data_IF_568122119745
#
_entry.id   IF_568122119745
#
_cell.length_a   1.000
_cell.length_b   1.000
_cell.length_c   1.000
_cell.angle_alpha   90.00
_cell.angle_beta   90.00
_cell.angle_gamma   90.00
#
_symmetry.space_group_name_H-M   'P 1'
#
loop_
_entity.id
_entity.type
_entity.pdbx_description
1 polymer ?
2 non-polymer ?
3 water ?
#
# COMPACT_ATOMS: atom_id res chain seq x y z
N UNK A 1 -14.03 4.98 -11.99
CA UNK A 1 -13.38 4.07 -12.93
C UNK A 1 -13.01 2.76 -12.26
N UNK A 2 -12.82 1.70 -13.04
CA UNK A 2 -12.23 0.48 -12.50
C UNK A 2 -10.75 0.52 -12.85
N UNK A 3 -9.90 0.23 -11.87
CA UNK A 3 -8.46 0.18 -12.11
C UNK A 3 -7.93 -1.21 -11.77
N UNK A 4 -7.27 -1.85 -12.74
CA UNK A 4 -6.62 -3.13 -12.48
C UNK A 4 -5.19 -2.86 -12.02
N UNK A 5 -4.47 -3.92 -11.64
CA UNK A 5 -3.22 -3.71 -10.91
C UNK A 5 -1.96 -4.26 -11.58
N UNK A 6 -2.02 -4.44 -12.90
CA UNK A 6 -0.88 -4.92 -13.67
C UNK A 6 0.20 -3.85 -13.66
N UNK A 7 -0.22 -2.61 -13.45
CA UNK A 7 0.68 -1.48 -13.31
C UNK A 7 0.42 -0.81 -11.97
N UNK A 8 1.35 0.02 -11.49
CA UNK A 8 1.07 0.90 -10.33
C UNK A 8 -0.18 1.74 -10.57
N UNK A 9 -1.08 1.79 -9.57
CA UNK A 9 -2.32 2.55 -9.75
C UNK A 9 -2.10 4.03 -9.51
N UNK A 10 -1.54 4.69 -10.51
CA UNK A 10 -1.15 6.10 -10.36
C UNK A 10 -2.27 6.95 -10.87
N UNK A 11 -2.54 8.06 -10.16
CA UNK A 11 -3.56 8.97 -10.63
C UNK A 11 -3.05 10.39 -10.51
N UNK A 12 -3.75 11.29 -11.18
CA UNK A 12 -3.42 12.70 -11.07
C UNK A 12 -4.13 13.32 -9.88
N UNK A 13 -3.41 14.12 -9.11
CA UNK A 13 -4.04 14.86 -8.03
C UNK A 13 -3.77 16.33 -8.20
N UNK A 14 -4.64 17.13 -7.61
CA UNK A 14 -4.40 18.57 -7.52
C UNK A 14 -4.54 18.94 -6.05
N UNK A 15 -3.50 19.58 -5.53
CA UNK A 15 -3.44 19.98 -4.13
C UNK A 15 -2.59 21.23 -4.00
N UNK A 16 -3.03 22.18 -3.17
CA UNK A 16 -2.29 23.42 -2.95
C UNK A 16 -2.02 24.16 -4.25
N UNK A 17 -2.97 24.06 -5.18
CA UNK A 17 -2.84 24.69 -6.49
C UNK A 17 -1.92 23.98 -7.48
N UNK A 18 -1.36 22.84 -7.08
CA UNK A 18 -0.34 22.14 -7.87
C UNK A 18 -0.80 20.78 -8.38
N UNK A 19 -0.34 20.41 -9.56
CA UNK A 19 -0.64 19.09 -10.10
C UNK A 19 0.48 18.09 -9.81
N UNK A 20 0.10 16.92 -9.31
CA UNK A 20 1.06 15.85 -9.01
C UNK A 20 0.47 14.47 -9.35
N UNK A 21 1.34 13.47 -9.40
CA UNK A 21 0.89 12.07 -9.53
C UNK A 21 1.03 11.36 -8.20
N UNK A 22 0.10 10.46 -7.92
CA UNK A 22 0.13 9.76 -6.62
C UNK A 22 -0.40 8.34 -6.78
N UNK A 23 0.05 7.47 -5.88
CA UNK A 23 -0.27 6.07 -5.95
C UNK A 23 -1.47 5.79 -5.04
N UNK A 24 -2.52 5.19 -5.59
CA UNK A 24 -3.66 4.78 -4.76
C UNK A 24 -3.18 3.61 -3.88
N UNK A 25 -3.22 3.81 -2.58
CA UNK A 25 -2.49 2.89 -1.70
C UNK A 25 -3.34 2.34 -0.56
N UNK A 26 -3.86 1.14 -0.78
CA UNK A 26 -4.72 0.50 0.21
C UNK A 26 -3.94 0.02 1.44
N UNK A 27 -2.61 0.00 1.35
CA UNK A 27 -1.79 -0.47 2.45
C UNK A 27 -1.34 0.69 3.31
N UNK A 28 -1.89 1.85 3.01
CA UNK A 28 -1.55 3.09 3.70
C UNK A 28 -2.78 3.67 4.45
N UNK A 29 -2.66 3.78 5.77
CA UNK A 29 -3.75 4.33 6.56
C UNK A 29 -3.90 5.81 6.18
N UNK A 30 -2.76 6.51 6.16
CA UNK A 30 -2.74 7.94 5.94
C UNK A 30 -2.23 8.30 4.53
N UNK A 31 -2.35 9.58 4.19
CA UNK A 31 -1.88 10.08 2.91
C UNK A 31 -0.55 10.80 3.13
N UNK A 32 0.46 10.44 2.34
CA UNK A 32 1.80 11.01 2.48
C UNK A 32 2.34 11.52 1.15
N UNK A 33 2.62 12.82 1.11
CA UNK A 33 3.12 13.43 -0.09
C UNK A 33 4.54 13.93 0.13
N UNK A 34 5.33 13.86 -0.94
CA UNK A 34 6.69 14.37 -0.95
C UNK A 34 6.68 15.85 -0.62
N UNK A 35 7.85 16.38 -0.26
CA UNK A 35 7.95 17.78 0.13
C UNK A 35 7.32 18.69 -0.94
N UNK A 36 6.41 19.53 -0.48
CA UNK A 36 5.69 20.47 -1.32
C UNK A 36 5.36 21.65 -0.46
N UNK A 37 5.04 22.78 -1.09
CA UNK A 37 4.60 23.96 -0.37
C UNK A 37 3.08 23.92 -0.16
N UNK A 38 2.67 23.75 1.10
CA UNK A 38 1.27 23.85 1.48
C UNK A 38 1.11 25.05 2.43
N UNK A 39 -0.01 25.78 2.28
CA UNK A 39 -0.29 27.03 3.00
C UNK A 39 -0.16 27.04 4.54
N UNK A 40 -1.24 26.77 5.26
CA UNK A 40 -1.35 27.14 6.65
C UNK A 40 -0.47 26.48 7.72
N UNK A 41 -1.07 26.25 8.88
CA UNK A 41 -0.33 25.66 10.01
C UNK A 41 -0.23 24.14 9.86
N UNK A 42 0.72 23.55 10.58
CA UNK A 42 0.90 22.09 10.57
C UNK A 42 1.46 21.62 11.91
N UNK A 43 1.47 20.31 12.11
CA UNK A 43 2.04 19.72 13.31
C UNK A 43 3.10 18.70 12.94
N UNK A 44 4.20 18.66 13.70
CA UNK A 44 5.22 17.62 13.46
C UNK A 44 4.67 16.25 13.80
N UNK A 45 5.07 15.24 13.03
CA UNK A 45 4.57 13.89 13.25
C UNK A 45 5.64 12.91 12.81
N UNK A 46 5.52 11.67 13.27
CA UNK A 46 6.45 10.61 12.89
C UNK A 46 5.64 9.40 12.47
N UNK A 47 6.00 8.82 11.34
CA UNK A 47 5.26 7.67 10.82
C UNK A 47 6.22 6.55 10.40
N UNK A 48 5.81 5.30 10.63
CA UNK A 48 6.67 4.19 10.32
C UNK A 48 6.24 3.42 9.10
N UNK A 49 7.21 2.91 8.37
CA UNK A 49 6.96 2.02 7.26
C UNK A 49 7.89 0.85 7.29
N UNK A 50 8.14 0.28 6.12
CA UNK A 50 8.90 -0.96 6.03
C UNK A 50 10.34 -0.89 6.58
N UNK A 51 11.04 0.21 6.31
CA UNK A 51 12.44 0.30 6.67
C UNK A 51 12.79 1.21 7.84
N UNK A 52 11.79 1.64 8.59
CA UNK A 52 12.00 2.55 9.70
C UNK A 52 10.97 3.66 9.72
N UNK A 53 11.40 4.86 10.07
CA UNK A 53 10.48 5.96 10.29
C UNK A 53 10.94 7.27 9.65
N UNK A 54 9.98 8.14 9.34
CA UNK A 54 10.31 9.47 8.84
C UNK A 54 9.55 10.54 9.61
N UNK A 55 10.09 11.75 9.62
CA UNK A 55 9.38 12.92 10.14
C UNK A 55 8.53 13.56 9.04
N UNK A 56 7.28 13.84 9.36
CA UNK A 56 6.42 14.54 8.41
C UNK A 56 5.67 15.68 9.08
N UNK A 57 5.16 16.60 8.26
CA UNK A 57 4.33 17.67 8.77
C UNK A 57 2.89 17.29 8.50
N UNK A 58 2.04 17.41 9.52
CA UNK A 58 0.63 17.07 9.36
C UNK A 58 -0.25 18.28 9.08
N UNK A 59 -0.92 18.26 7.94
CA UNK A 59 -1.87 19.31 7.59
C UNK A 59 -3.30 18.76 7.65
N UNK A 60 -4.15 19.36 8.46
CA UNK A 60 -5.54 18.92 8.50
C UNK A 60 -6.46 19.72 7.57
N UNK A 61 -7.59 19.11 7.22
CA UNK A 61 -8.62 19.72 6.36
C UNK A 61 -8.06 20.36 5.11
N UNK A 62 -7.20 19.61 4.43
CA UNK A 62 -6.67 20.01 3.14
C UNK A 62 -7.58 19.52 2.01
N UNK A 63 -7.90 20.40 1.07
CA UNK A 63 -8.65 20.00 -0.11
C UNK A 63 -7.70 19.35 -1.11
N UNK A 64 -8.10 18.19 -1.63
CA UNK A 64 -7.33 17.50 -2.65
C UNK A 64 -8.25 16.95 -3.72
N UNK A 65 -7.82 17.05 -4.97
CA UNK A 65 -8.61 16.48 -6.03
C UNK A 65 -7.93 15.20 -6.50
N UNK A 66 -8.64 14.08 -6.43
CA UNK A 66 -8.01 12.81 -6.75
C UNK A 66 -8.75 12.22 -7.93
N UNK A 67 -8.10 12.21 -9.09
CA UNK A 67 -8.70 11.73 -10.33
C UNK A 67 -10.09 12.35 -10.57
N UNK A 68 -10.20 13.66 -10.32
CA UNK A 68 -11.45 14.38 -10.54
C UNK A 68 -12.43 14.34 -9.38
N UNK A 69 -12.08 13.62 -8.32
CA UNK A 69 -12.96 13.53 -7.15
C UNK A 69 -12.40 14.36 -6.01
N UNK A 70 -13.18 15.32 -5.54
CA UNK A 70 -12.74 16.18 -4.45
C UNK A 70 -12.89 15.51 -3.08
N UNK A 71 -11.86 15.64 -2.25
CA UNK A 71 -11.89 15.17 -0.86
C UNK A 71 -11.21 16.18 0.05
N UNK A 72 -11.61 16.22 1.32
CA UNK A 72 -10.95 17.08 2.29
C UNK A 72 -10.50 16.25 3.47
N UNK A 73 -9.22 16.33 3.82
CA UNK A 73 -8.72 15.58 4.94
C UNK A 73 -7.28 15.87 5.28
N UNK A 74 -6.72 15.03 6.13
CA UNK A 74 -5.35 15.17 6.56
C UNK A 74 -4.34 14.69 5.52
N UNK A 75 -3.36 15.52 5.28
CA UNK A 75 -2.26 15.16 4.39
C UNK A 75 -0.94 15.31 5.12
N UNK A 76 -0.09 14.29 5.02
CA UNK A 76 1.22 14.32 5.63
C UNK A 76 2.26 14.66 4.57
N UNK A 77 3.19 15.53 4.92
CA UNK A 77 4.21 15.94 3.98
C UNK A 77 5.60 15.68 4.53
N UNK A 78 6.41 15.00 3.73
CA UNK A 78 7.71 14.58 4.22
C UNK A 78 8.43 13.71 3.23
N UNK A 79 9.61 13.22 3.62
CA UNK A 79 10.54 12.50 2.75
C UNK A 79 10.08 11.09 2.33
N UNK A 80 8.79 10.92 2.02
CA UNK A 80 8.31 9.73 1.34
C UNK A 80 8.89 9.63 -0.06
N UNK A 81 9.29 8.42 -0.47
CA UNK A 81 9.81 8.19 -1.83
C UNK A 81 8.76 8.35 -2.93
N UNK A 82 7.48 8.14 -2.60
CA UNK A 82 6.41 8.35 -3.58
C UNK A 82 5.21 9.02 -2.93
N UNK A 83 4.46 9.80 -3.70
CA UNK A 83 3.20 10.33 -3.23
C UNK A 83 2.21 9.20 -3.07
N UNK A 84 1.64 9.08 -1.88
CA UNK A 84 0.73 7.98 -1.54
C UNK A 84 -0.63 8.50 -1.09
N UNK A 85 -1.70 8.07 -1.75
CA UNK A 85 -3.06 8.36 -1.27
C UNK A 85 -3.53 7.19 -0.39
N UNK A 86 -3.71 7.47 0.89
CA UNK A 86 -4.13 6.44 1.85
C UNK A 86 -5.64 6.34 2.05
N UNK A 87 -6.05 5.37 2.88
CA UNK A 87 -7.45 5.05 3.01
C UNK A 87 -8.32 6.20 3.51
N UNK A 88 -7.73 7.05 4.36
CA UNK A 88 -8.40 8.26 4.84
C UNK A 88 -9.07 9.09 3.73
N UNK A 89 -8.42 9.14 2.58
CA UNK A 89 -8.94 9.85 1.43
C UNK A 89 -9.63 8.89 0.44
N UNK A 90 -9.16 7.64 0.37
CA UNK A 90 -9.76 6.66 -0.52
C UNK A 90 -11.26 6.41 -0.21
N UNK A 91 -11.60 6.38 1.07
CA UNK A 91 -13.01 6.19 1.46
C UNK A 91 -13.89 7.34 1.00
N UNK A 92 -13.31 8.55 0.93
CA UNK A 92 -14.05 9.74 0.50
C UNK A 92 -14.44 9.72 -0.97
N UNK A 93 -13.60 9.14 -1.80
CA UNK A 93 -13.89 9.09 -3.21
C UNK A 93 -14.62 7.79 -3.53
N UNK A 94 -14.94 7.03 -2.49
CA UNK A 94 -15.73 5.82 -2.64
C UNK A 94 -15.00 4.63 -3.23
N UNK A 95 -13.68 4.59 -3.03
CA UNK A 95 -12.83 3.61 -3.67
C UNK A 95 -12.90 2.24 -2.98
N UNK A 96 -13.12 1.18 -3.75
CA UNK A 96 -13.18 -0.18 -3.19
C UNK A 96 -12.21 -1.17 -3.84
N UNK A 97 -11.91 -2.26 -3.15
CA UNK A 97 -11.16 -3.38 -3.74
C UNK A 97 -12.16 -4.47 -4.15
N UNK A 98 -11.90 -5.14 -5.26
CA UNK A 98 -12.84 -6.14 -5.76
C UNK A 98 -12.17 -7.32 -6.41
N UNK A 99 -12.64 -8.52 -6.10
CA UNK A 99 -12.15 -9.73 -6.74
C UNK A 99 -13.09 -10.90 -6.49
N UNK B 1 -14.93 -11.03 -3.31
CA UNK B 1 -15.92 -10.08 -2.78
C UNK B 1 -15.56 -8.62 -3.09
N UNK B 2 -16.39 -7.69 -2.64
CA UNK B 2 -16.03 -6.28 -2.70
C UNK B 2 -15.59 -5.89 -1.30
N UNK B 3 -14.52 -5.11 -1.21
CA UNK B 3 -14.00 -4.69 0.09
C UNK B 3 -13.87 -3.16 0.16
N UNK B 4 -14.53 -2.54 1.13
CA UNK B 4 -14.40 -1.10 1.33
C UNK B 4 -13.18 -0.80 2.23
N UNK B 5 -12.83 0.47 2.38
CA UNK B 5 -11.54 0.80 2.99
C UNK B 5 -11.62 1.58 4.32
N UNK B 6 -12.78 1.52 4.96
CA UNK B 6 -12.98 2.19 6.25
C UNK B 6 -12.11 1.49 7.28
N UNK B 7 -11.80 0.22 7.02
CA UNK B 7 -10.87 -0.55 7.84
C UNK B 7 -9.72 -1.05 6.99
N UNK B 8 -8.59 -1.41 7.60
CA UNK B 8 -7.50 -2.11 6.87
C UNK B 8 -8.08 -3.31 6.11
N UNK B 9 -7.70 -3.46 4.83
CA UNK B 9 -8.22 -4.60 4.07
C UNK B 9 -7.43 -5.88 4.34
N UNK B 10 -7.72 -6.50 5.49
CA UNK B 10 -7.02 -7.69 5.94
C UNK B 10 -7.76 -8.91 5.48
N UNK B 11 -7.02 -9.92 5.03
CA UNK B 11 -7.61 -11.17 4.60
C UNK B 11 -6.83 -12.31 5.18
N UNK B 12 -7.43 -13.48 5.12
CA UNK B 12 -6.76 -14.67 5.61
C UNK B 12 -5.97 -15.31 4.46
N UNK B 13 -4.74 -15.70 4.74
CA UNK B 13 -3.93 -16.39 3.74
C UNK B 13 -3.47 -17.73 4.29
N UNK B 14 -3.20 -18.66 3.40
CA UNK B 14 -2.54 -19.89 3.78
C UNK B 14 -1.30 -20.05 2.91
N UNK B 15 -0.17 -20.24 3.57
CA UNK B 15 1.08 -20.38 2.88
C UNK B 15 2.02 -21.25 3.72
N UNK B 16 2.74 -22.15 3.06
CA UNK B 16 3.67 -23.04 3.74
C UNK B 16 2.97 -23.88 4.80
N UNK B 17 1.71 -24.25 4.54
CA UNK B 17 0.91 -25.00 5.50
C UNK B 17 0.41 -24.19 6.70
N UNK B 18 0.68 -22.88 6.72
CA UNK B 18 0.32 -22.05 7.86
C UNK B 18 -0.75 -21.00 7.55
N UNK B 19 -1.54 -20.67 8.55
CA UNK B 19 -2.54 -19.61 8.39
C UNK B 19 -2.08 -18.30 8.97
N UNK B 20 -2.24 -17.23 8.19
CA UNK B 20 -1.81 -15.89 8.59
C UNK B 20 -2.81 -14.85 8.08
N UNK B 21 -2.76 -13.66 8.66
CA UNK B 21 -3.52 -12.52 8.12
C UNK B 21 -2.60 -11.58 7.36
N UNK B 22 -3.09 -11.01 6.28
CA UNK B 22 -2.27 -10.11 5.46
C UNK B 22 -3.09 -8.98 4.86
N UNK B 23 -2.42 -7.87 4.59
CA UNK B 23 -3.08 -6.66 4.14
C UNK B 23 -3.01 -6.64 2.63
N UNK B 24 -4.15 -6.47 1.96
CA UNK B 24 -4.19 -6.31 0.50
C UNK B 24 -3.63 -4.92 0.19
N UNK B 25 -2.51 -4.89 -0.51
CA UNK B 25 -1.71 -3.66 -0.59
C UNK B 25 -1.42 -3.24 -2.02
N UNK B 26 -2.27 -2.36 -2.54
CA UNK B 26 -2.08 -1.84 -3.90
C UNK B 26 -0.83 -0.95 -4.02
N UNK B 27 -0.28 -0.53 -2.89
CA UNK B 27 0.90 0.33 -2.89
C UNK B 27 2.19 -0.46 -2.91
N UNK B 28 2.05 -1.78 -2.90
CA UNK B 28 3.17 -2.70 -2.85
C UNK B 28 3.31 -3.44 -4.19
N UNK B 29 4.46 -3.28 -4.84
CA UNK B 29 4.72 -4.04 -6.06
C UNK B 29 4.84 -5.53 -5.68
N UNK B 30 5.60 -5.79 -4.63
CA UNK B 30 5.89 -7.18 -4.24
C UNK B 30 5.10 -7.60 -3.00
N UNK B 31 5.12 -8.90 -2.70
CA UNK B 31 4.49 -9.42 -1.49
C UNK B 31 5.58 -9.65 -0.44
N UNK B 32 5.36 -9.14 0.76
CA UNK B 32 6.34 -9.24 1.84
C UNK B 32 5.69 -9.79 3.12
N UNK B 33 6.22 -10.92 3.59
CA UNK B 33 5.67 -11.58 4.74
C UNK B 33 6.68 -11.52 5.89
N UNK B 34 6.17 -11.37 7.10
CA UNK B 34 6.98 -11.38 8.31
C UNK B 34 7.73 -12.69 8.39
N UNK B 35 8.78 -12.73 9.21
CA UNK B 35 9.57 -13.95 9.37
C UNK B 35 8.68 -15.17 9.64
N UNK B 36 8.82 -16.16 8.78
CA UNK B 36 8.05 -17.37 8.90
C UNK B 36 8.87 -18.50 8.30
N UNK B 37 8.49 -19.74 8.59
CA UNK B 37 9.21 -20.90 8.06
C UNK B 37 8.68 -21.31 6.70
N UNK B 38 9.51 -21.16 5.67
CA UNK B 38 9.18 -21.60 4.32
C UNK B 38 10.25 -22.61 3.86
N UNK B 39 9.84 -23.62 3.09
CA UNK B 39 10.79 -24.63 2.61
C UNK B 39 11.45 -24.27 1.28
N UNK B 40 12.70 -24.70 1.10
CA UNK B 40 13.36 -24.58 -0.19
C UNK B 40 14.44 -23.51 -0.27
N UNK B 41 14.96 -23.30 -1.48
CA UNK B 41 16.02 -22.33 -1.70
C UNK B 41 15.46 -20.91 -1.89
N UNK B 42 16.28 -19.91 -1.57
CA UNK B 42 15.88 -18.52 -1.67
C UNK B 42 17.08 -17.66 -2.07
N UNK B 43 16.81 -16.39 -2.35
CA UNK B 43 17.88 -15.45 -2.70
C UNK B 43 17.79 -14.21 -1.83
N UNK B 44 18.96 -13.66 -1.45
CA UNK B 44 18.98 -12.38 -0.74
C UNK B 44 18.41 -11.29 -1.62
N UNK B 45 17.71 -10.34 -1.01
CA UNK B 45 17.22 -9.18 -1.74
C UNK B 45 17.05 -8.03 -0.76
N UNK B 46 17.17 -6.80 -1.27
CA UNK B 46 16.95 -5.61 -0.46
C UNK B 46 15.77 -4.85 -1.02
N UNK B 47 14.86 -4.41 -0.16
CA UNK B 47 13.70 -3.68 -0.63
C UNK B 47 13.50 -2.38 0.15
N UNK B 48 13.10 -1.33 -0.54
CA UNK B 48 12.95 -0.03 0.10
C UNK B 48 11.52 0.37 0.35
N UNK B 49 11.29 1.05 1.46
CA UNK B 49 9.99 1.58 1.81
C UNK B 49 10.13 2.98 2.35
N UNK B 50 9.11 3.42 3.08
CA UNK B 50 9.05 4.81 3.54
C UNK B 50 10.25 5.27 4.37
N UNK B 51 10.73 4.40 5.27
CA UNK B 51 11.75 4.81 6.22
C UNK B 51 13.15 4.28 5.98
N UNK B 52 13.36 3.60 4.87
CA UNK B 52 14.65 2.98 4.60
C UNK B 52 14.52 1.63 3.91
N UNK B 53 15.46 0.73 4.17
CA UNK B 53 15.54 -0.55 3.46
C UNK B 53 15.63 -1.73 4.41
N UNK B 54 15.07 -2.87 4.00
CA UNK B 54 15.22 -4.10 4.77
C UNK B 54 15.78 -5.22 3.91
N UNK B 55 16.46 -6.17 4.54
CA UNK B 55 16.92 -7.37 3.86
C UNK B 55 15.81 -8.43 3.93
N UNK B 56 15.52 -9.07 2.81
CA UNK B 56 14.55 -10.16 2.80
C UNK B 56 15.10 -11.39 2.07
N UNK B 57 14.40 -12.50 2.22
CA UNK B 57 14.70 -13.69 1.43
C UNK B 57 13.64 -13.79 0.36
N UNK B 58 14.07 -13.95 -0.89
CA UNK B 58 13.15 -14.08 -2.01
C UNK B 58 12.85 -15.55 -2.34
N UNK B 59 11.58 -15.92 -2.24
CA UNK B 59 11.13 -17.26 -2.61
C UNK B 59 10.29 -17.20 -3.88
N UNK B 60 10.67 -17.98 -4.90
CA UNK B 60 9.91 -17.99 -6.14
C UNK B 60 8.96 -19.18 -6.24
N UNK B 61 7.94 -19.04 -7.08
CA UNK B 61 6.96 -20.09 -7.34
C UNK B 61 6.36 -20.67 -6.05
N UNK B 62 5.98 -19.77 -5.15
CA UNK B 62 5.34 -20.17 -3.91
C UNK B 62 3.83 -20.19 -4.02
N UNK B 63 3.21 -21.28 -3.59
CA UNK B 63 1.76 -21.36 -3.58
C UNK B 63 1.19 -20.62 -2.37
N UNK B 64 0.29 -19.69 -2.62
CA UNK B 64 -0.40 -18.98 -1.55
C UNK B 64 -1.90 -18.92 -1.80
N UNK B 65 -2.67 -19.10 -0.75
CA UNK B 65 -4.11 -18.98 -0.85
C UNK B 65 -4.56 -17.67 -0.20
N UNK B 66 -5.17 -16.80 -0.98
CA UNK B 66 -5.52 -15.46 -0.48
C UNK B 66 -7.03 -15.34 -0.50
N UNK B 67 -7.63 -15.38 0.70
CA UNK B 67 -9.07 -15.33 0.88
C UNK B 67 -9.75 -16.38 -0.03
N UNK B 68 -9.18 -17.59 -0.07
CA UNK B 68 -9.75 -18.68 -0.86
C UNK B 68 -9.40 -18.68 -2.35
N UNK B 69 -8.54 -17.76 -2.76
CA UNK B 69 -8.09 -17.71 -4.14
C UNK B 69 -6.65 -18.17 -4.22
N UNK B 70 -6.41 -19.25 -4.95
CA UNK B 70 -5.05 -19.75 -5.08
C UNK B 70 -4.23 -18.89 -6.05
N UNK B 71 -2.99 -18.61 -5.68
CA UNK B 71 -2.05 -17.91 -6.56
C UNK B 71 -0.67 -18.53 -6.38
N UNK B 72 0.16 -18.47 -7.43
CA UNK B 72 1.55 -18.88 -7.31
C UNK B 72 2.49 -17.78 -7.75
N UNK B 73 3.42 -17.40 -6.89
CA UNK B 73 4.39 -16.40 -7.30
C UNK B 73 5.47 -16.16 -6.28
N UNK B 74 6.16 -15.05 -6.46
CA UNK B 74 7.24 -14.66 -5.57
C UNK B 74 6.74 -14.09 -4.24
N UNK B 75 7.32 -14.60 -3.17
CA UNK B 75 7.06 -14.07 -1.86
C UNK B 75 8.39 -13.68 -1.22
N UNK B 76 8.45 -12.47 -0.69
CA UNK B 76 9.59 -12.00 0.08
C UNK B 76 9.37 -12.17 1.58
N UNK B 77 10.38 -12.65 2.29
CA UNK B 77 10.24 -12.84 3.73
C UNK B 77 11.27 -12.06 4.53
N UNK B 78 10.81 -11.26 5.48
CA UNK B 78 11.72 -10.45 6.27
C UNK B 78 11.05 -9.58 7.30
N UNK B 79 11.82 -8.66 7.90
CA UNK B 79 11.35 -7.86 9.03
C UNK B 79 10.38 -6.72 8.64
N UNK B 80 9.37 -7.04 7.83
CA UNK B 80 8.26 -6.12 7.62
C UNK B 80 7.36 -6.06 8.86
N UNK B 81 6.85 -4.87 9.16
CA UNK B 81 5.91 -4.70 10.29
C UNK B 81 4.57 -5.41 10.13
N UNK B 82 4.20 -5.75 8.89
CA UNK B 82 2.96 -6.49 8.64
C UNK B 82 3.07 -7.28 7.37
N UNK B 83 2.27 -8.33 7.29
CA UNK B 83 2.20 -9.12 6.08
C UNK B 83 1.45 -8.34 5.03
N UNK B 84 2.08 -8.17 3.88
CA UNK B 84 1.48 -7.39 2.81
C UNK B 84 1.40 -8.17 1.49
N UNK B 85 0.20 -8.24 0.93
CA UNK B 85 0.02 -8.86 -0.38
C UNK B 85 0.12 -7.78 -1.45
N UNK B 86 1.13 -7.90 -2.30
CA UNK B 86 1.40 -6.89 -3.32
C UNK B 86 0.75 -7.19 -4.66
N UNK B 87 0.93 -6.27 -5.62
CA UNK B 87 0.23 -6.35 -6.88
C UNK B 87 0.58 -7.63 -7.66
N UNK B 88 1.80 -8.12 -7.46
CA UNK B 88 2.21 -9.38 -8.11
C UNK B 88 1.21 -10.53 -7.89
N UNK B 89 0.64 -10.60 -6.68
CA UNK B 89 -0.35 -11.62 -6.38
C UNK B 89 -1.77 -11.10 -6.53
N UNK B 90 -1.97 -9.79 -6.33
CA UNK B 90 -3.30 -9.22 -6.47
C UNK B 90 -3.86 -9.38 -7.90
N UNK B 91 -2.99 -9.25 -8.90
CA UNK B 91 -3.45 -9.44 -10.28
C UNK B 91 -3.94 -10.88 -10.51
N UNK B 92 -3.27 -11.85 -9.90
CA UNK B 92 -3.62 -13.26 -10.08
C UNK B 92 -5.02 -13.62 -9.59
N UNK B 93 -5.45 -12.99 -8.50
CA UNK B 93 -6.73 -13.30 -7.93
C UNK B 93 -7.78 -12.36 -8.51
N UNK B 94 -7.34 -11.52 -9.45
CA UNK B 94 -8.24 -10.68 -10.23
C UNK B 94 -8.72 -9.44 -9.51
N UNK B 95 -7.89 -8.95 -8.59
CA UNK B 95 -8.28 -7.89 -7.69
C UNK B 95 -8.22 -6.51 -8.36
N UNK B 96 -9.32 -5.74 -8.28
CA UNK B 96 -9.40 -4.44 -8.92
C UNK B 96 -10.24 -3.43 -8.14
N UNK B 97 -11.06 -2.71 -8.93
CA UNK B 97 -12.01 -1.70 -8.46
C UNK B 97 -13.37 -1.86 -9.17
N UNK B 98 -13.90 -3.08 -9.21
CA UNK B 98 -15.08 -3.40 -10.02
C UNK B 98 -16.47 -2.85 -9.60
N UNK B 99 -17.00 -3.29 -8.45
CA UNK B 99 -18.38 -3.02 -8.03
C UNK B 99 -19.41 -3.32 -9.13
#
# INVERSE_FOLDING_TARGET
>A
PQITLWQRPLVTIKIGGQLKEALLNTGADDTVLEEMSLPGRWKPKMIGGIGGFIKVRQYDQILIEICGHKAIGTVLVGPTPVNIIGRNLLTQIGCTLNF
>B
PQITLWQRPLVTIKIGGQLKEALLNTGADDTVLEEMSLPGRWKPKMIGGIGGFIKVRQYDQILIEICGHKAIGTVLVGPTPVNIIGRNLLTQIGCTLNF
#
